data_IF_180995177434
#
_entry.id   IF_180995177434
#
_cell.length_a   1.000
_cell.length_b   1.000
_cell.length_c   1.000
_cell.angle_alpha   90.00
_cell.angle_beta   90.00
_cell.angle_gamma   90.00
#
_symmetry.space_group_name_H-M   'P 1'
#
loop_
_entity.id
_entity.type
_entity.pdbx_description
1 polymer ?
#
# COMPACT_ATOMS: atom_id res chain seq x y z
N UNK A 1 -74.89 -14.80 28.83
CA UNK A 1 -75.71 -14.15 27.69
C UNK A 1 -75.14 -12.19 27.50
N UNK A 2 -74.47 -11.98 26.27
CA UNK A 2 -74.57 -11.05 25.71
C UNK A 2 -73.37 -11.16 24.36
N UNK A 3 -73.66 -11.25 23.78
CA UNK A 3 -73.10 -11.16 22.14
C UNK A 3 -73.20 -9.95 21.35
N UNK A 4 -71.96 -10.14 20.79
CA UNK A 4 -71.57 -8.70 19.57
C UNK A 4 -71.14 -7.74 20.13
N UNK A 5 -70.42 -7.01 19.63
CA UNK A 5 -69.95 -6.76 17.97
C UNK A 5 -68.27 -6.84 17.36
N UNK A 6 -68.33 -7.22 16.54
CA UNK A 6 -67.01 -6.59 16.15
C UNK A 6 -66.53 -5.27 15.51
N UNK A 7 -65.59 -4.73 15.31
CA UNK A 7 -65.17 -4.00 13.94
C UNK A 7 -63.69 -4.27 13.78
N UNK A 8 -63.62 -4.38 12.49
CA UNK A 8 -62.11 -4.81 11.98
C UNK A 8 -61.47 -4.05 10.61
N UNK A 9 -60.00 -4.55 10.69
CA UNK A 9 -59.05 -3.52 9.88
C UNK A 9 -57.59 -3.59 10.75
N UNK A 10 -56.80 -3.70 9.91
CA UNK A 10 -56.18 -4.87 8.68
C UNK A 10 -54.75 -5.83 8.82
N UNK A 11 -55.03 -6.16 7.59
CA UNK A 11 -53.59 -7.35 7.55
C UNK A 11 -52.23 -7.15 7.18
N UNK A 12 -51.35 -7.60 7.66
CA UNK A 12 -49.73 -7.84 7.62
C UNK A 12 -49.24 -7.21 6.80
N UNK A 13 -48.21 -7.55 6.92
CA UNK A 13 -46.61 -8.10 7.04
C UNK A 13 -45.42 -7.23 7.35
N UNK A 14 -44.25 -7.34 8.35
CA UNK A 14 -43.20 -6.83 7.68
C UNK A 14 -41.83 -8.08 8.62
N UNK A 15 -41.30 -9.03 7.66
CA UNK A 15 -40.07 -10.05 7.63
C UNK A 15 -38.59 -9.78 8.48
N UNK A 16 -38.18 -10.48 8.70
CA UNK A 16 -36.53 -10.93 9.03
C UNK A 16 -35.35 -9.25 9.38
N UNK A 17 -35.17 -10.10 10.25
CA UNK A 17 -33.56 -9.85 10.35
C UNK A 17 -32.67 -10.78 11.35
N UNK A 18 -32.51 -11.49 10.61
CA UNK A 18 -31.26 -12.65 11.67
C UNK A 18 -29.94 -12.71 10.56
N UNK A 19 -29.27 -12.00 11.27
CA UNK A 19 -27.98 -12.51 10.38
C UNK A 19 -26.78 -12.49 11.77
N UNK A 20 -26.23 -13.51 11.31
CA UNK A 20 -25.30 -14.46 12.03
C UNK A 20 -24.21 -14.67 10.79
N UNK A 21 -22.72 -14.15 11.02
CA UNK A 21 -21.91 -14.01 9.87
C UNK A 21 -20.70 -15.15 11.07
N UNK A 22 -20.50 -16.39 10.51
CA UNK A 22 -19.45 -17.51 11.00
C UNK A 22 -18.73 -17.19 10.03
N UNK A 23 -17.32 -17.05 10.71
CA UNK A 23 -15.98 -17.38 9.82
C UNK A 23 -16.15 -19.06 9.46
N UNK A 24 -15.92 -19.12 8.13
CA UNK A 24 -15.23 -20.09 7.53
C UNK A 24 -14.38 -19.69 5.85
N UNK A 25 -13.30 -19.66 6.03
CA UNK A 25 -13.02 -19.79 4.95
C UNK A 25 -12.44 -21.42 5.03
N UNK A 26 -13.17 -22.15 4.08
CA UNK A 26 -12.61 -23.35 4.04
C UNK A 26 -11.73 -23.32 2.68
N UNK A 27 -10.72 -24.27 2.89
CA UNK A 27 -9.48 -24.57 1.63
C UNK A 27 -9.81 -26.00 0.58
N UNK A 28 -9.90 -25.81 -0.37
CA UNK A 28 -9.85 -26.66 -1.10
C UNK A 28 -9.91 -26.23 -2.96
N UNK A 29 -8.64 -25.95 -3.00
CA UNK A 29 -8.82 -26.47 -4.87
C UNK A 29 -9.91 -26.04 -5.70
N UNK A 30 -9.49 -24.68 -6.45
CA UNK A 30 -10.28 -23.96 -7.72
C UNK A 30 -9.24 -23.57 -8.66
N UNK A 31 -8.70 -24.69 -9.68
CA UNK A 31 -7.84 -24.37 -10.77
C UNK A 31 -9.25 -23.73 -11.44
N UNK A 32 -8.88 -22.27 -11.04
CA UNK A 32 -9.24 -21.42 -12.23
C UNK A 32 -9.00 -19.75 -11.88
N UNK A 33 -7.94 -19.60 -12.34
CA UNK A 33 -7.22 -17.99 -12.63
C UNK A 33 -8.74 -16.90 -12.94
N UNK A 34 -9.26 -16.54 -11.56
CA UNK A 34 -9.89 -15.58 -11.55
C UNK A 34 -8.54 -14.73 -11.53
N UNK A 35 -8.33 -13.77 -12.65
CA UNK A 35 -8.05 -12.17 -12.87
C UNK A 35 -8.61 -11.22 -12.26
N UNK A 36 -8.74 -11.21 -10.92
CA UNK A 36 -9.09 -10.52 -10.00
C UNK A 36 -7.53 -9.36 -10.00
N UNK A 37 -7.36 -8.44 -10.54
CA UNK A 37 -6.50 -7.63 -10.19
C UNK A 37 -6.40 -6.70 -8.67
N UNK A 38 -5.38 -8.01 -8.13
CA UNK A 38 -4.96 -7.12 -6.43
C UNK A 38 -4.65 -5.60 -6.52
N UNK A 39 -4.54 -5.14 -5.27
CA UNK A 39 -3.98 -3.81 -5.29
C UNK A 39 -2.54 -4.11 -4.71
N UNK A 40 -1.40 -3.68 -5.57
CA UNK A 40 0.09 -3.61 -5.08
C UNK A 40 0.05 -2.37 -4.14
N UNK A 41 -0.83 -1.27 -4.37
CA UNK A 41 -0.27 0.33 -3.59
C UNK A 41 -1.27 0.75 -3.18
N UNK A 42 -1.73 1.55 -2.58
CA UNK A 42 -2.79 2.29 -2.26
C UNK A 42 -2.63 3.65 -1.30
N UNK A 43 -2.25 4.74 -2.16
CA UNK A 43 -2.36 6.00 -1.46
C UNK A 43 -3.51 6.68 -2.41
N UNK A 44 -4.52 6.56 -1.91
CA UNK A 44 -6.07 7.48 -2.28
C UNK A 44 -6.67 8.53 -1.59
N UNK A 45 -5.36 8.60 -0.47
CA UNK A 45 -6.27 9.44 0.78
C UNK A 45 -5.99 11.06 -0.16
N UNK A 46 -7.41 11.35 -0.58
CA UNK A 46 -7.84 12.38 -1.35
C UNK A 46 -9.41 12.80 -0.50
N UNK A 47 -9.78 12.31 0.15
CA UNK A 47 -11.19 12.90 0.95
C UNK A 47 -10.88 12.84 2.56
N UNK A 48 -11.10 14.31 2.24
CA UNK A 48 -11.19 14.86 3.56
C UNK A 48 -12.54 15.46 4.54
N UNK A 49 -13.58 15.59 3.58
CA UNK A 49 -14.88 15.37 3.75
C UNK A 49 -15.94 15.33 3.18
N UNK A 50 -16.22 13.49 3.61
CA UNK A 50 -16.81 12.90 3.02
C UNK A 50 -18.40 13.12 2.62
N UNK A 51 -18.73 13.43 1.48
CA UNK A 51 -20.24 14.07 1.60
C UNK A 51 -20.74 15.34 1.82
N UNK A 52 -19.72 16.17 2.05
CA UNK A 52 -19.85 17.78 2.39
C UNK A 52 -19.19 18.65 1.41
N UNK A 53 -18.90 18.49 0.26
CA UNK A 53 -18.11 19.12 -1.22
C UNK A 53 -19.82 19.63 -1.94
N UNK A 54 -19.27 20.13 -2.40
CA UNK A 54 -20.67 20.88 -3.66
C UNK A 54 -21.42 19.63 -4.13
N UNK A 55 -23.03 20.07 -3.78
CA UNK A 55 -24.02 18.85 -3.94
C UNK A 55 -24.20 17.58 -3.83
N UNK A 56 -23.38 17.37 -2.42
CA UNK A 56 -23.43 16.52 -1.71
C UNK A 56 -22.47 15.63 -2.35
N UNK A 57 -21.21 15.76 -2.92
CA UNK A 57 -19.88 15.29 -3.47
C UNK A 57 -18.79 15.13 -2.14
N UNK A 58 -17.42 14.20 -2.34
CA UNK A 58 -16.69 14.58 -1.13
C UNK A 58 -16.19 15.36 -1.48
N UNK A 59 -15.58 16.32 -0.78
CA UNK A 59 -14.54 17.46 -0.67
C UNK A 59 -13.06 16.93 -0.26
N UNK A 60 -12.39 16.82 -1.31
CA UNK A 60 -10.67 17.61 -1.04
C UNK A 60 -10.29 19.11 -0.55
N UNK A 61 -10.06 19.17 0.67
CA UNK A 61 -9.48 19.81 1.23
C UNK A 61 -8.12 20.82 1.69
N UNK A 62 -7.56 21.36 1.75
CA UNK A 62 -6.18 22.20 2.38
C UNK A 62 -6.28 21.98 3.16
N UNK A 63 -5.92 21.72 4.10
CA UNK A 63 -5.74 21.89 5.50
C UNK A 63 -5.09 23.02 6.04
N UNK A 64 -5.25 24.39 7.01
CA UNK A 64 -4.19 25.52 7.41
C UNK A 64 -3.57 24.80 8.05
N UNK A 65 -2.13 25.22 7.80
CA UNK A 65 -1.61 26.68 7.47
C UNK A 65 -1.31 26.21 5.51
N UNK A 66 -1.42 24.92 5.02
CA UNK A 66 -0.81 24.63 3.99
C UNK A 66 -2.28 25.51 2.81
N UNK A 67 -0.95 25.82 1.95
CA UNK A 67 -1.93 26.43 0.75
C UNK A 67 -1.87 25.87 -0.72
N UNK A 68 -1.50 24.71 -0.21
CA UNK A 68 -0.91 23.60 -2.01
C UNK A 68 -2.34 23.17 -2.56
N UNK A 69 -2.71 23.41 -3.21
CA UNK A 69 -4.22 23.23 -3.79
C UNK A 69 -3.95 21.89 -4.69
N UNK A 70 -2.64 21.86 -5.39
CA UNK A 70 -1.76 20.48 -6.11
C UNK A 70 -0.59 21.11 -6.75
N UNK A 71 0.52 20.44 -7.57
CA UNK A 71 1.28 20.47 -8.00
C UNK A 71 0.98 20.59 -9.44
N UNK A 72 1.69 21.78 -10.69
CA UNK A 72 1.39 21.57 -11.73
C UNK A 72 2.45 20.62 -12.39
N UNK A 73 1.03 19.47 -13.47
CA UNK A 73 1.64 18.50 -14.13
C UNK A 73 1.70 18.80 -15.52
N UNK A 74 1.44 19.96 -16.00
CA UNK A 74 1.40 20.21 -17.29
C UNK A 74 2.35 19.60 -18.20
N UNK A 75 2.16 18.75 -19.08
CA UNK A 75 3.30 17.71 -20.24
C UNK A 75 3.65 19.21 -20.46
N UNK A 76 5.41 18.14 -21.13
CA UNK A 76 6.57 19.01 -21.73
C UNK A 76 7.07 19.97 -20.22
N UNK A 77 6.56 20.66 -19.35
CA UNK A 77 6.98 21.83 -18.57
C UNK A 77 7.44 21.17 -17.02
N UNK A 78 5.92 20.00 -16.53
CA UNK A 78 6.40 19.41 -15.17
C UNK A 78 6.14 18.35 -15.48
N UNK A 79 6.54 17.76 -14.21
CA UNK A 79 6.53 16.21 -14.39
C UNK A 79 6.14 16.05 -12.72
N UNK A 80 5.50 15.14 -11.80
CA UNK A 80 5.20 14.78 -10.64
C UNK A 80 6.10 13.28 -10.46
N UNK A 81 6.47 13.12 -9.54
CA UNK A 81 7.04 11.78 -9.31
C UNK A 81 6.66 11.13 -7.71
N UNK A 82 6.44 10.17 -7.20
CA UNK A 82 6.29 9.80 -6.12
C UNK A 82 6.99 8.30 -5.76
N UNK A 83 7.65 7.53 -4.82
CA UNK A 83 7.51 6.17 -4.55
C UNK A 83 6.56 4.98 -3.93
N UNK A 84 6.95 3.83 -4.67
CA UNK A 84 6.15 3.12 -4.71
C UNK A 84 7.03 1.64 -4.19
N UNK A 85 6.65 1.17 -3.20
CA UNK A 85 7.62 -0.27 -2.92
C UNK A 85 6.93 -1.56 -3.74
N UNK A 86 7.24 -2.52 -4.31
CA UNK A 86 7.17 -4.23 -4.38
C UNK A 86 7.21 -4.73 -3.34
N UNK A 87 6.70 -5.46 -2.23
CA UNK A 87 7.19 -6.27 -1.47
C UNK A 87 8.05 -7.59 -1.77
N UNK A 88 8.87 -7.63 -0.37
CA UNK A 88 9.49 -9.36 -0.38
C UNK A 88 8.67 -10.13 -1.24
N UNK A 89 9.35 -11.04 -1.77
CA UNK A 89 8.91 -12.20 -2.13
C UNK A 89 7.64 -12.81 -3.12
N UNK A 90 7.52 -11.30 -4.18
CA UNK A 90 6.81 -11.57 -4.78
C UNK A 90 6.94 -11.27 -6.46
N UNK A 91 6.99 -10.74 -7.45
CA UNK A 91 6.91 -9.96 -8.13
C UNK A 91 5.43 -9.80 -8.75
N UNK A 92 5.19 -8.65 -9.17
CA UNK A 92 4.30 -7.94 -9.12
C UNK A 92 4.06 -7.70 -11.03
N UNK A 93 3.17 -8.23 -11.57
CA UNK A 93 2.77 -7.70 -13.13
C UNK A 93 1.97 -6.64 -12.83
N UNK A 94 2.11 -5.35 -13.21
CA UNK A 94 0.91 -4.40 -12.95
C UNK A 94 -0.04 -4.35 -14.21
N UNK A 95 -0.87 -4.43 -13.61
CA UNK A 95 -2.53 -4.48 -14.81
C UNK A 95 -2.89 -3.06 -15.32
N UNK A 96 -3.13 -2.24 -14.28
CA UNK A 96 -3.21 -0.67 -14.28
C UNK A 96 -2.28 0.14 -13.33
N UNK A 97 -2.90 1.75 -13.29
CA UNK A 97 -2.26 2.60 -12.06
C UNK A 97 -3.23 3.56 -12.68
N UNK A 98 -4.19 4.11 -11.39
CA UNK A 98 -4.89 4.74 -11.19
C UNK A 98 -3.99 6.80 -10.43
N UNK A 99 -4.42 7.35 -11.35
CA UNK A 99 -3.33 8.88 -10.52
C UNK A 99 -4.60 9.59 -10.99
N UNK A 100 -4.30 11.20 -10.30
CA UNK A 100 -4.93 11.83 -9.90
C UNK A 100 -4.70 13.40 -10.84
N UNK A 101 -5.74 13.83 -11.65
CA UNK A 101 -5.89 15.36 -11.96
C UNK A 101 -6.71 16.15 -11.99
N UNK A 102 -6.85 17.02 -11.65
CA UNK A 102 -7.66 18.83 -12.41
C UNK A 102 -7.19 19.46 -13.09
N UNK A 103 -8.06 20.58 -13.69
CA UNK A 103 -8.26 21.49 -14.23
C UNK A 103 -9.07 22.76 -13.75
N UNK A 104 -8.31 23.73 -13.33
CA UNK A 104 -9.72 24.92 -12.68
C UNK A 104 -10.81 25.29 -13.83
N UNK A 105 -11.61 25.50 -13.47
CA UNK A 105 -13.08 26.05 -14.13
C UNK A 105 -13.62 24.71 -15.36
N UNK A 106 -12.99 23.52 -14.95
CA UNK A 106 -13.79 22.24 -15.50
C UNK A 106 -15.12 21.67 -15.20
N UNK A 107 -15.72 21.19 -15.81
CA UNK A 107 -17.18 20.69 -15.82
C UNK A 107 -16.51 18.70 -14.94
N UNK A 108 -17.58 18.00 -14.95
CA UNK A 108 -17.35 16.59 -14.57
C UNK A 108 -17.34 15.86 -15.46
N UNK A 109 -17.29 16.07 -16.98
CA UNK A 109 -16.43 15.71 -17.95
C UNK A 109 -15.11 15.96 -18.28
N UNK A 110 -14.11 14.91 -18.34
CA UNK A 110 -12.97 15.01 -17.87
C UNK A 110 -12.36 15.77 -19.44
N UNK A 111 -11.32 16.95 -18.92
CA UNK A 111 -10.85 17.70 -19.80
C UNK A 111 -9.82 17.20 -20.13
N UNK A 112 -9.34 16.33 -19.07
CA UNK A 112 -7.82 15.37 -19.31
C UNK A 112 -8.01 14.68 -20.28
N UNK A 113 -6.55 14.64 -21.90
CA UNK A 113 -6.43 14.06 -22.48
C UNK A 113 -5.42 13.36 -22.79
N UNK A 114 -4.20 13.50 -21.90
CA UNK A 114 -3.04 13.19 -21.94
C UNK A 114 -2.58 12.67 -20.91
N UNK A 115 -1.68 11.08 -20.48
CA UNK A 115 -0.87 11.24 -20.01
C UNK A 115 0.77 10.61 -20.17
N UNK A 116 1.87 10.65 -19.60
CA UNK A 116 2.63 10.21 -20.08
C UNK A 116 3.35 9.51 -18.71
N UNK A 117 4.41 8.88 -18.75
CA UNK A 117 4.76 7.89 -17.69
C UNK A 117 5.90 7.24 -17.74
N UNK A 118 6.58 7.13 -16.84
CA UNK A 118 7.87 6.80 -16.68
C UNK A 118 8.22 5.86 -15.27
N UNK A 119 8.90 4.78 -15.21
CA UNK A 119 9.31 3.93 -13.65
C UNK A 119 10.68 4.44 -13.84
N UNK A 120 11.25 4.59 -12.66
CA UNK A 120 12.94 4.72 -11.94
C UNK A 120 12.75 3.30 -11.40
N UNK A 121 14.07 2.67 -11.47
CA UNK A 121 14.81 2.08 -9.75
C UNK A 121 15.33 3.35 -9.18
N UNK A 122 15.63 3.73 -8.65
CA UNK A 122 15.68 4.46 -8.04
C UNK A 122 15.15 6.06 -8.30
N UNK A 123 15.67 7.49 -7.49
CA UNK A 123 14.54 8.47 -7.42
C UNK A 123 15.28 9.69 -9.07
N UNK A 124 14.21 9.93 -9.55
CA UNK A 124 14.03 9.99 -10.48
C UNK A 124 15.30 11.38 -11.37
N UNK A 125 16.24 11.29 -11.91
CA UNK A 125 17.77 12.07 -12.40
C UNK A 125 18.42 12.02 -11.18
N UNK A 126 18.30 10.90 -10.10
CA UNK A 126 19.53 10.95 -9.46
C UNK A 126 20.60 10.06 -9.71
N UNK A 127 21.82 10.31 -9.95
CA UNK A 127 23.15 9.43 -10.04
C UNK A 127 23.20 7.81 -9.66
N UNK A 128 23.39 7.40 -10.44
CA UNK A 128 22.80 5.23 -10.29
C UNK A 128 21.47 5.14 -10.60
N UNK A 129 20.47 6.16 -10.54
CA UNK A 129 19.22 6.08 -10.94
C UNK A 129 18.78 5.67 -12.51
N UNK A 130 17.83 4.40 -13.17
CA UNK A 130 17.92 3.97 -14.39
C UNK A 130 15.96 3.79 -14.48
N UNK A 131 15.74 4.41 -15.72
CA UNK A 131 14.30 4.05 -16.31
C UNK A 131 14.34 2.55 -16.47
N UNK A 132 13.23 2.38 -16.13
CA UNK A 132 12.84 0.20 -15.96
C UNK A 132 11.63 0.38 -16.86
N UNK A 133 11.01 1.14 -16.86
CA UNK A 133 9.70 1.29 -17.45
C UNK A 133 9.00 2.79 -18.29
N UNK A 134 8.75 2.74 -19.19
CA UNK A 134 8.14 3.94 -19.69
C UNK A 134 9.26 4.93 -20.10
N UNK A 135 8.29 6.57 -20.59
CA UNK A 135 8.97 7.45 -21.60
C UNK A 135 7.96 8.42 -21.06
N UNK A 136 8.70 10.08 -21.24
CA UNK A 136 8.23 10.83 -21.28
C UNK A 136 7.59 11.34 -22.35
N UNK A 137 6.85 10.93 -23.37
CA UNK A 137 6.13 11.34 -24.54
C UNK A 137 4.88 10.51 -25.02
N UNK A 138 4.75 9.32 -24.42
CA UNK A 138 3.68 8.20 -25.14
C UNK A 138 2.63 8.31 -23.79
N UNK A 139 1.59 8.73 -24.64
CA UNK A 139 0.10 8.88 -24.17
C UNK A 139 -0.46 7.10 -23.80
N UNK A 140 -0.17 7.02 -22.77
CA UNK A 140 -0.27 5.62 -21.61
C UNK A 140 -1.77 5.90 -20.85
N UNK A 141 -2.92 6.91 -21.64
CA UNK A 141 -3.91 7.08 -20.59
C UNK A 141 -4.50 6.35 -21.49
N UNK A 142 -5.94 5.53 -20.64
CA UNK A 142 -6.82 4.87 -21.56
C UNK A 142 -8.21 5.00 -21.21
N UNK A 143 -8.22 5.89 -20.13
CA UNK A 143 -9.67 6.64 -19.49
C UNK A 143 -9.19 7.12 -18.76
N UNK A 144 -10.58 8.48 -18.54
CA UNK A 144 -10.32 9.32 -17.73
C UNK A 144 -12.08 9.71 -16.87
N UNK A 145 -12.40 9.75 -15.52
CA UNK A 145 -13.83 9.44 -15.19
C UNK A 145 -13.31 10.93 -13.99
N UNK A 146 -14.77 11.52 -13.32
CA UNK A 146 -14.98 11.92 -12.33
C UNK A 146 -14.79 11.25 -11.32
N UNK A 147 -14.62 11.69 -10.29
CA UNK A 147 -14.43 10.53 -9.18
C UNK A 147 -15.48 10.84 -8.12
N UNK A 148 -16.27 11.84 -8.53
CA UNK A 148 -16.94 12.36 -7.11
C UNK A 148 -16.63 13.16 -6.32
N UNK A 149 -15.24 13.95 -6.68
CA UNK A 149 -14.15 14.58 -5.29
C UNK A 149 -14.07 15.84 -5.95
N UNK A 150 -14.59 17.05 -5.34
CA UNK A 150 -13.71 18.50 -5.70
C UNK A 150 -12.66 18.65 -5.04
N UNK A 151 -12.08 19.58 -5.53
CA UNK A 151 -10.89 20.03 -4.90
C UNK A 151 -11.22 21.45 -4.37
N UNK A 152 -11.30 21.83 -3.39
CA UNK A 152 -11.46 23.33 -2.32
C UNK A 152 -10.94 23.34 -1.57
N UNK A 153 -10.79 24.71 -0.74
CA UNK A 153 -10.24 24.99 0.20
C UNK A 153 -11.15 25.07 1.30
N UNK A 154 -10.61 24.88 3.09
CA UNK A 154 -11.33 25.47 3.70
C UNK A 154 -12.29 26.13 4.30
N UNK A 155 -12.16 27.35 3.48
CA UNK A 155 -13.22 28.85 3.39
C UNK A 155 -14.31 28.43 2.14
N UNK A 156 -14.12 27.74 1.50
CA UNK A 156 -14.97 27.20 0.33
C UNK A 156 -15.44 25.61 0.00
N UNK A 157 -15.67 25.12 0.61
CA UNK A 157 -16.09 23.45 0.79
C UNK A 157 -16.97 23.46 -0.52
N UNK A 158 -18.19 23.92 -0.70
CA UNK A 158 -18.79 24.33 -1.40
C UNK A 158 -18.46 24.69 -3.43
N UNK A 159 -17.10 24.17 -3.20
CA UNK A 159 -16.21 24.69 -4.52
C UNK A 159 -16.57 23.94 -5.53
N UNK A 160 -17.19 24.24 -6.91
CA UNK A 160 -17.62 22.87 -7.82
C UNK A 160 -15.92 23.47 -9.16
N UNK A 161 -15.58 24.11 -8.76
CA UNK A 161 -14.75 24.85 -10.31
C UNK A 161 -13.62 23.94 -9.98
N UNK A 162 -13.14 22.35 -9.50
CA UNK A 162 -11.92 21.83 -9.45
C UNK A 162 -12.47 20.47 -9.14
N UNK A 163 -12.95 19.98 -10.18
CA UNK A 163 -13.28 18.19 -9.89
C UNK A 163 -12.42 17.31 -10.17
N UNK A 164 -11.86 16.60 -9.32
CA UNK A 164 -10.87 15.96 -9.76
C UNK A 164 -11.56 14.74 -10.73
N UNK A 165 -10.70 14.95 -11.65
CA UNK A 165 -10.87 13.69 -12.51
C UNK A 165 -9.08 11.93 -12.13
N UNK A 166 -9.78 10.97 -11.80
CA UNK A 166 -9.19 9.90 -11.97
C UNK A 166 -8.67 9.26 -13.39
N UNK A 167 -7.33 9.03 -13.70
CA UNK A 167 -6.69 8.51 -15.01
C UNK A 167 -6.47 7.27 -14.89
N UNK A 168 -7.16 6.27 -15.93
CA UNK A 168 -6.62 5.13 -15.67
C UNK A 168 -5.45 4.84 -16.74
N UNK A 169 -4.11 4.28 -16.42
CA UNK A 169 -3.07 4.26 -17.15
C UNK A 169 -2.49 2.99 -17.42
N UNK A 170 -2.23 2.78 -18.71
CA UNK A 170 -1.76 1.50 -18.92
C UNK A 170 -0.39 1.28 -18.84
N UNK A 171 0.47 0.20 -18.17
CA UNK A 171 2.10 0.07 -18.28
C UNK A 171 1.99 -1.41 -19.38
N UNK A 172 1.08 -1.68 -19.86
CA UNK A 172 1.25 -3.12 -20.95
C UNK A 172 1.77 -3.91 -20.21
N UNK A 173 1.23 -4.50 -18.72
CA UNK A 173 1.33 -5.52 -18.01
C UNK A 173 2.72 -5.92 -17.66
N UNK A 174 3.65 -4.62 -17.86
CA UNK A 174 5.22 -4.98 -17.34
C UNK A 174 5.39 -5.20 -15.35
N UNK A 175 5.94 -6.20 -15.48
CA UNK A 175 6.76 -6.92 -14.09
C UNK A 175 7.48 -6.39 -13.59
N UNK A 176 7.54 -6.05 -11.98
CA UNK A 176 8.47 -5.59 -11.32
C UNK A 176 8.59 -6.43 -10.12
N UNK A 177 10.15 -6.57 -9.75
CA UNK A 177 10.82 -7.32 -8.33
C UNK A 177 10.51 -6.60 -7.32
N UNK A 178 10.92 -7.29 -5.94
CA UNK A 178 10.84 -6.80 -5.40
C UNK A 178 11.50 -5.25 -4.99
N UNK A 179 11.27 -4.71 -4.53
CA UNK A 179 12.33 -2.79 -4.49
C UNK A 179 11.24 -1.75 -4.46
N UNK A 180 12.06 -0.56 -4.11
CA UNK A 180 11.51 0.62 -4.09
C UNK A 180 11.71 1.24 -5.60
N UNK A 181 10.51 1.72 -6.33
CA UNK A 181 10.24 2.38 -7.54
C UNK A 181 9.79 3.72 -7.35
N UNK A 182 10.32 4.37 -7.95
CA UNK A 182 9.73 6.12 -8.35
C UNK A 182 8.71 5.82 -10.06
N UNK A 183 7.58 6.33 -9.59
CA UNK A 183 6.80 6.67 -10.54
C UNK A 183 7.23 8.16 -10.75
N UNK A 184 7.22 8.41 -12.43
CA UNK A 184 6.88 10.01 -12.35
C UNK A 184 5.83 10.26 -13.39
N UNK A 185 5.19 10.96 -13.81
CA UNK A 185 4.37 11.57 -14.94
C UNK A 185 3.99 12.53 -15.21
N UNK A 186 3.33 12.92 -16.15
CA UNK A 186 2.75 14.57 -16.38
C UNK A 186 1.27 14.39 -17.48
N UNK A 187 0.87 15.66 -17.41
CA UNK A 187 -0.86 15.26 -18.00
C UNK A 187 -0.87 16.46 -18.89
N UNK A 188 -2.24 15.96 -19.69
CA UNK A 188 -2.45 17.32 -20.18
C UNK A 188 -3.96 17.54 -20.42
N UNK A 189 -4.27 18.65 -20.76
CA UNK A 189 -5.64 18.82 -20.83
C UNK A 189 -5.96 19.69 -21.92
N UNK A 190 -7.57 19.96 -22.12
CA UNK A 190 -7.91 20.68 -23.74
C UNK A 190 -8.43 21.88 -22.72
N UNK A 191 -8.13 22.34 -21.90
CA UNK A 191 -8.78 24.04 -21.38
C UNK A 191 -7.59 24.49 -20.79
N UNK A 192 -7.64 25.59 -20.82
CA UNK A 192 -6.68 27.02 -20.23
C UNK A 192 -6.08 27.16 -18.84
N UNK A 193 -5.77 25.75 -18.18
CA UNK A 193 -5.82 25.57 -16.35
C UNK A 193 -5.12 24.56 -16.51
N UNK A 194 -3.64 24.84 -15.91
CA UNK A 194 -3.22 23.25 -15.16
C UNK A 194 -2.74 22.60 -16.65
N UNK A 195 -2.78 21.31 -16.43
CA UNK A 195 -3.37 20.06 -15.40
C UNK A 195 -2.46 20.14 -13.50
N UNK A 196 -3.47 19.94 -12.59
CA UNK A 196 -2.97 19.85 -11.67
C UNK A 196 -2.78 18.43 -10.98
N UNK A 197 -2.12 18.36 -10.34
CA UNK A 197 -2.37 16.72 -9.40
C UNK A 197 -2.66 16.93 -8.12
N UNK A 198 -3.35 16.92 -7.28
CA UNK A 198 -3.78 17.42 -6.08
C UNK A 198 -2.82 16.35 -5.29
N UNK A 199 -2.03 17.13 -4.04
CA UNK A 199 -1.64 16.60 -3.03
C UNK A 199 -2.52 15.09 -2.25
N UNK A 200 -1.88 14.36 -1.65
CA UNK A 200 -2.43 13.40 -0.04
C UNK A 200 -2.94 14.52 0.58
N UNK A 201 -4.46 14.25 1.06
CA UNK A 201 -5.17 14.54 2.14
C UNK A 201 -4.78 14.21 3.41
N UNK A 202 -4.68 14.43 3.98
CA UNK A 202 -4.80 13.30 5.63
C UNK A 202 -5.08 14.05 6.51
N UNK A 203 -6.35 14.28 7.33
CA UNK A 203 -6.83 14.86 8.58
C UNK A 203 -5.57 14.53 9.53
N UNK A 204 -5.10 16.30 10.33
CA UNK A 204 -4.66 16.06 11.90
C UNK A 204 -2.81 15.72 10.81
N UNK A 205 -2.41 15.95 9.77
CA UNK A 205 -1.09 16.38 9.51
C UNK A 205 -0.57 16.46 8.27
N UNK A 206 0.36 17.89 8.18
CA UNK A 206 0.98 18.55 7.33
C UNK A 206 1.85 17.35 6.51
N UNK A 207 2.39 16.50 7.06
CA UNK A 207 3.84 15.78 6.50
C UNK A 207 2.61 14.67 5.84
N UNK A 208 2.56 14.16 4.31
CA UNK A 208 2.08 12.88 3.83
C UNK A 208 2.73 12.71 2.36
N UNK A 209 3.81 12.60 2.75
CA UNK A 209 4.58 11.81 1.52
C UNK A 209 6.50 12.60 1.27
N UNK A 210 6.90 12.48 0.09
CA UNK A 210 8.06 12.52 -0.29
C UNK A 210 8.08 13.18 -1.80
N UNK A 211 7.10 12.97 -2.44
CA UNK A 211 6.90 13.15 -3.91
C UNK A 211 7.48 14.54 -4.61
N UNK A 212 7.92 14.62 -5.86
CA UNK A 212 8.99 15.67 -6.31
C UNK A 212 8.11 15.93 -7.36
N UNK A 213 8.41 16.93 -7.47
CA UNK A 213 7.69 18.21 -8.94
C UNK A 213 9.13 18.15 -9.73
N UNK A 214 9.58 17.82 -10.85
CA UNK A 214 10.38 18.47 -11.87
C UNK A 214 9.86 19.61 -12.53
N UNK A 215 10.68 20.74 -12.48
CA UNK A 215 10.23 22.61 -13.09
C UNK A 215 11.76 21.98 -13.88
N UNK A 216 12.10 23.04 -15.04
CA UNK A 216 13.13 22.90 -15.80
C UNK A 216 14.49 21.96 -15.92
N UNK A 217 13.90 20.91 -15.70
CA UNK A 217 15.12 19.69 -15.64
C UNK A 217 15.32 19.39 -13.91
N UNK A 218 15.04 20.19 -12.86
CA UNK A 218 15.14 20.24 -11.84
C UNK A 218 14.17 19.46 -11.11
N UNK A 219 14.51 18.40 -9.96
CA UNK A 219 13.64 17.49 -8.97
C UNK A 219 13.23 18.09 -7.54
N UNK A 220 12.83 18.78 -7.04
CA UNK A 220 12.31 19.21 -5.63
C UNK A 220 11.10 18.86 -5.14
N UNK A 221 11.33 18.71 -3.81
CA UNK A 221 10.34 18.12 -3.23
C UNK A 221 9.12 19.11 -3.28
N UNK A 222 7.71 18.28 -3.22
CA UNK A 222 6.79 18.96 -3.47
C UNK A 222 6.59 19.35 -1.86
N UNK A 223 6.71 20.79 -1.39
CA UNK A 223 6.97 21.56 -0.06
C UNK A 223 5.27 22.48 0.13
N UNK A 224 4.80 21.80 1.31
CA UNK A 224 3.69 23.18 1.55
C UNK A 224 3.91 23.82 2.55
N UNK A 225 4.65 25.16 2.76
CA UNK A 225 4.55 25.76 3.94
C UNK A 225 5.83 24.68 5.21
N UNK A 226 6.69 23.96 4.46
CA UNK A 226 7.68 23.53 5.69
C UNK A 226 7.33 21.97 5.11
N UNK A 227 6.11 21.42 4.79
CA UNK A 227 5.63 20.29 5.42
C UNK A 227 5.55 19.50 3.58
N UNK A 228 6.16 18.52 3.90
CA UNK A 228 6.74 17.63 2.30
C UNK A 228 5.16 16.78 2.09
N UNK A 229 4.76 16.29 0.86
CA UNK A 229 3.44 16.35 0.16
C UNK A 229 4.37 14.79 -0.25
N UNK A 230 2.75 13.54 -0.27
CA UNK A 230 2.89 12.82 -1.22
C UNK A 230 1.60 13.03 -2.20
N UNK A 231 1.41 11.92 -3.21
CA UNK A 231 0.98 11.94 -4.67
C UNK A 231 0.04 11.03 -4.54
N UNK A 232 -1.13 11.22 -4.53
CA UNK A 232 -2.23 10.00 -4.57
C UNK A 232 -2.22 9.14 -6.28
N UNK A 233 -2.24 8.35 -5.61
CA UNK A 233 -2.01 6.45 -6.73
C UNK A 233 -2.27 5.98 -6.34
N UNK A 234 -2.96 4.67 -7.28
CA UNK A 234 -3.34 3.44 -6.54
C UNK A 234 -2.84 2.76 -8.17
N UNK A 235 -2.14 1.51 -7.61
CA UNK A 235 -1.13 0.72 -8.47
C UNK A 235 -1.99 -1.02 -8.57
N UNK A 236 -2.66 -1.55 -9.29
CA UNK A 236 -3.30 -2.79 -9.37
C UNK A 236 -2.48 -3.58 -10.47
N UNK A 237 -2.58 -5.35 -9.93
CA UNK A 237 -1.45 -6.23 -10.69
C UNK A 237 -1.90 -7.07 -9.99
N UNK A 238 -1.29 -8.22 -10.56
CA UNK A 238 -1.65 -9.60 -9.82
C UNK A 238 0.01 -9.69 -9.56
N UNK A 239 -0.16 -10.57 -8.08
CA UNK A 239 1.16 -10.73 -7.69
C UNK A 239 1.82 -12.37 -8.15
N UNK A 240 2.69 -12.91 -8.35
CA UNK A 240 3.22 -13.93 -8.55
C UNK A 240 4.29 -14.13 -7.35
N UNK A 241 4.26 -15.22 -6.74
CA UNK A 241 4.90 -15.38 -6.10
C UNK A 241 6.55 -15.50 -6.43
N UNK A 242 7.51 -14.69 -6.14
CA UNK A 242 8.92 -15.51 -6.28
C UNK A 242 8.67 -16.51 -5.74
N UNK A 243 8.53 -17.98 -6.51
CA UNK A 243 9.38 -18.99 -6.03
C UNK A 243 10.59 -18.55 -6.88
N UNK A 244 11.68 -18.63 -6.00
CA UNK A 244 13.18 -18.95 -6.38
C UNK A 244 12.93 -19.74 -7.40
N UNK A 245 14.10 -20.73 -8.04
CA UNK A 245 14.14 -21.64 -8.34
C UNK A 245 14.11 -22.12 -5.99
N UNK A 246 12.60 -22.22 -5.99
CA UNK A 246 12.85 -23.15 -4.42
C UNK A 246 13.23 -24.27 -5.25
N UNK A 247 14.25 -24.20 -5.44
CA UNK A 247 14.67 -25.75 -5.16
C UNK A 247 14.04 -26.27 -4.05
N UNK A 248 13.68 -27.25 -3.91
CA UNK A 248 13.53 -28.20 -3.03
C UNK A 248 14.75 -28.63 -2.49
N UNK A 249 15.91 -27.84 -2.42
CA UNK A 249 17.09 -27.85 -1.79
C UNK A 249 16.16 -27.56 -0.14
N UNK A 250 15.84 -29.41 -0.02
CA UNK A 250 16.21 -29.75 1.11
C UNK A 250 17.71 -29.58 2.00
N UNK A 251 17.15 -28.18 2.69
CA UNK A 251 18.24 -28.15 3.49
C UNK A 251 19.68 -29.08 3.49
N UNK A 252 20.61 -28.73 3.29
CA UNK A 252 21.97 -30.02 3.46
C UNK A 252 22.11 -30.15 4.92
N UNK A 253 21.84 -29.10 5.49
CA UNK A 253 22.23 -29.06 7.46
C UNK A 253 21.08 -28.11 7.43
N UNK A 254 21.22 -28.50 9.14
CA UNK A 254 20.45 -28.09 9.92
C UNK A 254 21.20 -26.33 10.38
N UNK A 255 20.29 -25.18 10.41
CA UNK A 255 20.67 -23.75 10.71
C UNK A 255 19.60 -23.40 11.67
N UNK A 256 20.34 -22.09 12.53
CA UNK A 256 19.46 -21.08 12.95
C UNK A 256 20.47 -20.01 12.69
N UNK A 257 19.57 -19.03 12.23
CA UNK A 257 20.11 -17.74 11.52
C UNK A 257 20.17 -16.52 12.48
N UNK A 258 20.90 -15.26 12.33
CA UNK A 258 20.33 -14.61 13.36
C UNK A 258 19.51 -13.81 12.95
N UNK A 259 19.27 -13.40 14.48
CA UNK A 259 17.40 -12.39 13.78
C UNK A 259 17.34 -11.44 13.45
N UNK A 260 16.31 -11.04 12.81
CA UNK A 260 16.39 -9.83 12.19
C UNK A 260 15.06 -9.03 11.90
N UNK A 261 15.16 -7.53 12.45
CA UNK A 261 16.44 -6.86 13.03
C UNK A 261 16.85 -7.19 14.26
N UNK A 262 18.33 -6.65 14.08
CA UNK A 262 18.95 -6.86 15.49
C UNK A 262 20.24 -5.78 15.79
N UNK A 263 20.10 -5.12 16.40
CA UNK A 263 19.11 -4.87 17.73
C UNK A 263 17.66 -4.59 16.94
N UNK A 264 16.45 -5.03 17.77
CA UNK A 264 15.13 -4.86 17.63
C UNK A 264 14.18 -4.27 18.51
N UNK A 265 13.19 -3.90 18.35
CA UNK A 265 12.21 -3.03 19.06
C UNK A 265 10.88 -3.16 18.72
N UNK A 266 9.61 -3.66 19.37
CA UNK A 266 9.83 -5.44 20.04
C UNK A 266 10.09 -6.75 19.64
N UNK A 267 9.79 -7.02 18.13
CA UNK A 267 9.55 -7.65 17.43
C UNK A 267 10.64 -8.25 16.10
N UNK A 268 10.85 -9.32 16.15
CA UNK A 268 12.17 -9.81 15.55
C UNK A 268 11.57 -11.01 14.49
N UNK A 269 12.38 -11.41 13.49
CA UNK A 269 12.09 -12.56 13.29
C UNK A 269 13.60 -13.53 13.05
N UNK A 270 13.48 -14.37 13.22
CA UNK A 270 14.31 -15.76 13.65
C UNK A 270 14.01 -17.01 12.65
N UNK A 271 14.69 -16.84 11.31
CA UNK A 271 15.04 -18.42 10.51
C UNK A 271 15.81 -19.15 10.55
N UNK A 272 15.13 -20.48 10.53
CA UNK A 272 16.00 -21.99 10.62
C UNK A 272 15.40 -22.60 9.50
N UNK A 273 16.28 -23.61 9.60
CA UNK A 273 16.45 -24.63 8.70
C UNK A 273 16.67 -26.30 9.12
N UNK A 274 16.29 -27.26 8.24
CA UNK A 274 16.01 -28.58 8.47
C UNK A 274 16.59 -29.11 7.55
N UNK A 275 17.00 -30.22 7.94
CA UNK A 275 17.30 -30.91 6.67
C UNK A 275 16.45 -32.13 6.44
N UNK A 276 15.86 -32.81 7.41
CA UNK A 276 15.41 -33.84 7.89
C UNK A 276 14.04 -33.74 8.43
N UNK A 277 13.27 -34.41 8.56
CA UNK A 277 11.95 -34.58 9.48
C UNK A 277 12.50 -34.76 11.06
N UNK A 278 12.13 -33.64 11.70
CA UNK A 278 12.89 -33.92 13.19
C UNK A 278 11.91 -32.79 13.99
N UNK A 279 12.04 -33.23 15.23
CA UNK A 279 11.57 -32.29 16.40
C UNK A 279 12.44 -31.36 16.62
N UNK A 280 12.41 -29.96 16.85
CA UNK A 280 12.23 -28.82 16.63
C UNK A 280 12.13 -27.88 17.71
N UNK A 281 12.49 -27.59 18.32
CA UNK A 281 12.43 -26.55 19.72
C UNK A 281 13.34 -25.18 19.69
N UNK A 282 12.45 -24.38 19.96
CA UNK A 282 13.42 -23.18 19.83
C UNK A 282 12.56 -22.21 20.95
N UNK A 283 13.85 -21.71 22.05
CA UNK A 283 13.40 -21.03 23.09
C UNK A 283 14.57 -19.73 23.20
N UNK A 284 14.17 -19.04 23.87
CA UNK A 284 14.70 -17.51 24.48
C UNK A 284 15.13 -17.86 25.91
N UNK A 285 16.28 -17.38 25.85
CA UNK A 285 16.48 -17.59 27.61
C UNK A 285 17.18 -15.70 27.74
N UNK A 286 16.83 -15.47 29.05
CA UNK A 286 18.17 -14.50 29.57
C UNK A 286 19.11 -14.87 29.64
N UNK A 287 20.24 -13.80 30.10
CA UNK A 287 21.19 -13.59 30.41
C UNK A 287 21.63 -14.56 31.35
N UNK A 288 21.00 -14.97 32.03
CA UNK A 288 21.02 -15.27 33.47
C UNK A 288 20.36 -17.16 33.06
N UNK A 289 20.37 -17.19 31.64
CA UNK A 289 20.14 -18.56 31.40
C UNK A 289 18.65 -19.22 31.77
N UNK A 290 18.05 -18.39 32.45
CA UNK A 290 16.29 -18.51 32.84
C UNK A 290 15.76 -18.53 31.55
N UNK A 291 14.57 -19.67 30.82
CA UNK A 291 13.60 -19.64 30.11
C UNK A 291 12.40 -18.73 30.06
N UNK A 292 12.47 -17.62 29.33
CA UNK A 292 11.74 -16.86 29.13
C UNK A 292 10.75 -16.76 28.03
N UNK A 293 10.86 -17.50 26.65
CA UNK A 293 9.80 -17.59 26.24
C UNK A 293 9.97 -19.18 25.39
N UNK A 294 9.03 -19.95 25.06
CA UNK A 294 9.45 -20.83 24.19
C UNK A 294 8.48 -20.86 23.12
N UNK A 295 9.00 -20.29 21.56
CA UNK A 295 8.56 -19.83 20.38
C UNK A 295 8.40 -21.34 19.25
N UNK A 296 8.47 -22.10 19.20
CA UNK A 296 7.96 -23.57 18.56
C UNK A 296 8.57 -24.75 19.74
N UNK A 297 7.98 -25.91 19.34
CA UNK A 297 8.02 -27.05 20.15
C UNK A 297 6.81 -28.07 19.05
N UNK A 298 7.75 -28.72 18.51
CA UNK A 298 7.00 -29.82 17.27
C UNK A 298 7.94 -30.59 16.27
N UNK A 299 7.06 -31.29 15.96
CA UNK A 299 7.77 -31.93 14.42
C UNK A 299 7.69 -31.01 12.98
N UNK A 300 9.13 -31.14 12.56
CA UNK A 300 8.65 -30.10 11.33
C UNK A 300 9.49 -30.76 10.03
N UNK A 301 9.50 -30.88 9.05
CA UNK A 301 9.36 -31.69 8.19
C UNK A 301 10.91 -31.14 7.30
N UNK A 302 11.81 -31.86 5.87
CA UNK A 302 13.00 -31.05 5.39
C UNK A 302 12.04 -30.19 5.16
N UNK A 303 12.90 -28.46 5.57
CA UNK A 303 12.78 -27.00 5.18
C UNK A 303 13.08 -26.13 5.70
N UNK A 304 13.22 -24.95 5.82
CA UNK A 304 13.57 -23.83 5.65
C UNK A 304 12.16 -22.57 6.02
N UNK A 305 12.27 -22.40 7.71
CA UNK A 305 11.23 -21.84 8.25
C UNK A 305 11.51 -20.55 9.12
N UNK A 306 10.57 -19.55 9.49
CA UNK A 306 10.64 -18.40 10.14
C UNK A 306 9.81 -18.57 11.43
N UNK A 307 10.23 -17.96 12.76
CA UNK A 307 9.21 -17.95 14.03
C UNK A 307 9.85 -16.40 14.04
N UNK A 308 8.60 -15.79 14.57
CA UNK A 308 8.47 -14.29 14.66
C UNK A 308 8.19 -14.39 16.53
N UNK A 309 9.56 -13.57 16.87
CA UNK A 309 9.74 -12.98 18.62
C UNK A 309 8.78 -11.79 18.95
N UNK A 310 7.65 -11.56 19.52
CA UNK A 310 7.29 -10.28 19.80
C UNK A 310 7.94 -10.08 21.80
N UNK A 311 8.73 -9.54 21.84
CA UNK A 311 9.20 -9.29 22.98
C UNK A 311 8.75 -8.14 23.91
N UNK A 312 7.56 -7.42 23.83
CA UNK A 312 6.91 -6.41 24.38
C UNK A 312 6.93 -6.35 25.79
N UNK A 313 6.45 -7.21 26.62
CA UNK A 313 6.71 -7.56 27.97
C UNK A 313 8.22 -8.15 28.49
N UNK A 314 9.18 -8.22 27.72
CA UNK A 314 10.50 -8.05 28.59
C UNK A 314 11.39 -6.97 28.41
N UNK A 315 12.25 -6.92 29.49
CA UNK A 315 13.22 -5.27 29.11
C UNK A 315 14.39 -5.63 27.95
N UNK A 316 14.83 -4.29 27.75
CA UNK A 316 16.08 -4.18 27.19
C UNK A 316 16.98 -4.77 27.47
N UNK A 317 17.69 -5.18 26.89
CA UNK A 317 19.06 -6.37 27.11
C UNK A 317 19.09 -7.34 25.97
N UNK A 318 20.31 -8.15 26.38
CA UNK A 318 20.63 -9.33 25.91
C UNK A 318 19.98 -10.68 25.70
N UNK A 319 19.38 -10.91 24.87
CA UNK A 319 18.82 -12.70 25.39
C UNK A 319 19.46 -13.37 23.78
N UNK A 320 19.35 -15.11 24.25
CA UNK A 320 20.00 -16.12 24.16
C UNK A 320 19.17 -17.18 23.18
N UNK A 321 18.38 -17.06 22.03
CA UNK A 321 17.87 -17.57 21.56
C UNK A 321 18.45 -19.30 21.12
N UNK A 322 17.98 -20.09 21.39
CA UNK A 322 18.49 -21.43 21.00
C UNK A 322 17.36 -22.59 20.74
N UNK A 323 18.17 -22.71 19.27
CA UNK A 323 17.54 -24.18 18.67
C UNK A 323 17.98 -25.79 18.82
N UNK A 324 17.20 -26.00 19.72
CA UNK A 324 17.08 -28.09 19.91
C UNK A 324 16.85 -28.43 18.97
N UNK A 325 17.66 -30.02 18.50
CA UNK A 325 16.83 -31.11 17.23
C UNK A 325 17.43 -32.11 18.10
N UNK A 326 17.15 -33.12 17.35
CA UNK A 326 18.03 -34.32 17.94
C UNK A 326 19.08 -34.65 17.52
N UNK A 327 19.81 -34.36 16.30
CA UNK A 327 21.93 -34.05 15.58
C UNK A 327 22.39 -32.78 15.64
N UNK A 328 21.29 -31.67 16.34
CA UNK A 328 21.75 -30.35 15.98
C UNK A 328 21.57 -29.64 17.54
N UNK A 329 22.24 -28.30 17.63
CA UNK A 329 22.03 -27.51 18.88
C UNK A 329 22.91 -25.94 18.01
N UNK A 330 22.03 -24.86 18.23
CA UNK A 330 22.32 -23.85 17.68
C UNK A 330 21.78 -22.61 18.83
N UNK A 331 22.93 -21.57 18.73
CA UNK A 331 22.48 -20.40 19.74
C UNK A 331 22.81 -19.08 19.38
N UNK A 332 22.15 -18.39 18.85
CA UNK A 332 22.51 -16.52 18.81
C UNK A 332 22.07 -15.56 19.90
N UNK A 333 22.60 -14.38 19.60
CA UNK A 333 22.64 -13.34 20.51
C UNK A 333 21.60 -12.45 19.76
N UNK A 334 20.37 -12.45 20.76
CA UNK A 334 19.51 -11.27 20.53
C UNK A 334 19.56 -9.80 21.21
N UNK A 335 19.42 -8.78 20.83
CA UNK A 335 19.63 -7.62 21.61
C UNK A 335 18.09 -6.55 21.47
N UNK A 336 17.52 -6.65 22.27
CA UNK A 336 16.09 -5.79 22.63
C UNK A 336 16.76 -4.41 23.04
N UNK A 337 16.34 -3.73 22.35
CA UNK A 337 16.29 -1.85 22.59
C UNK A 337 14.82 -1.73 22.47
N UNK A 338 14.71 -0.89 23.59
CA UNK A 338 13.38 -0.12 23.75
C UNK A 338 13.51 1.13 24.02
#
# INVERSE_FOLDING_TARGET
MKKKILQAGKILPVVLLLFLFSNFYDSSVMTGVTDISDTLYNQNELITHPGQGFGGADASIVELPGTLRGSNALHNTFRIADDFTVPAGYTWTIDSIYIYAYQNNSGTTSSINFVSMKIWNGIPNQSGSVGVFGDTTTNRMTRTVFTNIYRAKSDSIQSNVRPIMRQTVNINHTSFNPGTYWMDWSVNGSISSGPWCPPRSIWGTGNTGNSKQRSSYVWNDINDSGYLKGQPFVIFGTQTPIIGIKNNEIPVSYDLKQNFPNPFNPVTNIAFSVPEETNVRIIIYDITGKEVSKLIDGKYKAGNYNVVWNAGMYSSGMYICRMYCEKYSAVKKLMLIK
#
